data_IF_221312073919
#
_entry.id   IF_221312073919
#
_cell.length_a   1.000
_cell.length_b   1.000
_cell.length_c   1.000
_cell.angle_alpha   90.00
_cell.angle_beta   90.00
_cell.angle_gamma   90.00
#
_symmetry.space_group_name_H-M   'P 1'
#
loop_
_entity.id
_entity.type
_entity.pdbx_description
1 polymer ?
#
# COMPACT_ATOMS: atom_id res chain seq x y z
N UNK A 1 20.55 14.88 55.08
CA UNK A 1 20.08 15.34 54.17
C UNK A 1 20.29 15.47 52.58
N UNK A 2 19.80 15.13 51.25
CA UNK A 2 20.19 14.89 50.11
C UNK A 2 21.30 14.08 50.20
N UNK A 3 21.24 13.18 48.54
CA UNK A 3 19.88 13.03 47.74
C UNK A 3 19.88 11.36 47.52
N UNK A 4 18.67 11.18 46.60
CA UNK A 4 17.93 9.53 46.45
C UNK A 4 18.80 9.74 45.32
N UNK A 5 20.26 8.62 44.93
CA UNK A 5 20.86 8.35 43.55
C UNK A 5 19.66 7.24 43.01
N UNK A 6 19.71 8.32 41.89
CA UNK A 6 18.48 7.91 40.89
C UNK A 6 19.08 6.59 40.33
N UNK A 7 18.69 5.48 40.56
CA UNK A 7 18.82 4.41 39.07
C UNK A 7 19.67 5.21 37.90
N UNK A 8 20.60 4.32 37.76
CA UNK A 8 21.28 4.50 36.78
C UNK A 8 20.61 4.17 35.70
N UNK A 9 20.07 5.11 34.16
CA UNK A 9 19.25 4.66 33.29
C UNK A 9 19.58 3.37 32.35
N UNK A 10 18.83 2.34 32.12
CA UNK A 10 19.14 0.95 31.59
C UNK A 10 20.48 1.35 30.10
N UNK A 11 21.48 0.61 30.45
CA UNK A 11 22.67 0.78 29.31
C UNK A 11 22.10 0.69 27.70
N UNK A 12 21.34 0.56 27.69
CA UNK A 12 21.06 1.18 26.25
C UNK A 12 21.86 2.51 25.62
N UNK A 13 22.98 2.20 24.67
CA UNK A 13 23.83 3.25 24.37
C UNK A 13 22.63 4.50 23.90
N UNK A 14 23.49 5.58 24.39
CA UNK A 14 22.78 6.74 24.03
C UNK A 14 22.39 7.27 22.38
N UNK A 15 23.79 6.65 21.88
CA UNK A 15 23.97 6.70 20.45
C UNK A 15 22.94 5.72 19.64
N UNK A 16 22.80 4.29 20.19
CA UNK A 16 21.16 3.83 19.59
C UNK A 16 20.51 4.13 19.49
N UNK A 17 19.71 5.00 21.01
CA UNK A 17 18.59 5.55 21.68
C UNK A 17 18.30 6.63 20.32
N UNK A 18 19.69 7.52 20.12
CA UNK A 18 19.42 9.04 19.34
C UNK A 18 19.26 8.25 17.73
N UNK A 19 19.89 7.41 17.64
CA UNK A 19 19.72 6.36 16.31
C UNK A 19 18.50 5.66 16.01
N UNK A 20 17.43 5.51 16.72
CA UNK A 20 16.04 5.33 16.71
C UNK A 20 15.31 6.40 16.66
N UNK A 21 15.95 7.83 17.43
CA UNK A 21 14.67 8.62 17.41
C UNK A 21 14.91 9.05 16.02
N UNK A 22 16.23 9.27 15.40
CA UNK A 22 16.54 9.71 14.31
C UNK A 22 15.53 8.85 13.27
N UNK A 23 15.53 7.57 13.19
CA UNK A 23 14.95 6.95 12.14
C UNK A 23 13.29 7.47 12.61
N UNK A 24 13.02 7.87 13.68
CA UNK A 24 11.48 7.65 14.12
C UNK A 24 10.53 9.32 13.38
N UNK A 25 11.95 10.18 13.60
CA UNK A 25 11.72 11.90 12.78
C UNK A 25 11.77 11.43 11.99
N UNK A 26 12.49 10.87 10.75
CA UNK A 26 12.76 10.96 9.68
C UNK A 26 11.75 10.51 7.94
N UNK A 27 10.59 9.53 9.20
CA UNK A 27 10.03 8.76 8.21
C UNK A 27 8.29 9.21 8.52
N UNK A 28 7.77 9.81 9.48
CA UNK A 28 6.75 10.81 9.96
C UNK A 28 6.12 12.01 8.54
N UNK A 29 7.45 12.33 7.59
CA UNK A 29 7.32 12.98 6.41
C UNK A 29 7.12 12.86 5.22
N UNK A 30 7.78 11.14 4.94
CA UNK A 30 7.15 10.53 3.81
C UNK A 30 6.09 9.90 3.38
N UNK A 31 5.14 10.81 2.84
CA UNK A 31 4.12 9.96 1.89
C UNK A 31 4.63 10.12 0.47
N UNK A 32 5.73 9.13 -0.31
CA UNK A 32 6.53 9.64 -1.59
C UNK A 32 5.24 9.18 -2.68
N UNK A 33 3.61 8.75 -2.37
CA UNK A 33 3.00 8.27 -2.79
C UNK A 33 1.75 9.52 -3.87
N UNK A 34 2.35 10.81 -4.08
CA UNK A 34 1.54 11.62 -4.82
C UNK A 34 2.62 12.48 -5.88
N UNK A 35 3.22 11.02 -6.50
CA UNK A 35 3.36 11.33 -8.18
C UNK A 35 2.16 12.37 -8.88
N UNK A 36 2.37 13.35 -9.01
CA UNK A 36 1.05 13.99 -9.68
C UNK A 36 1.17 13.51 -10.99
N UNK A 37 0.07 12.68 -11.33
CA UNK A 37 -0.20 12.08 -12.64
C UNK A 37 -0.13 12.63 -13.38
N UNK A 38 0.47 13.02 -14.70
CA UNK A 38 0.86 13.68 -15.55
C UNK A 38 -0.52 13.49 -16.37
N UNK A 39 -1.08 14.32 -17.37
CA UNK A 39 -2.24 14.84 -18.24
C UNK A 39 -2.44 13.74 -18.91
N UNK A 40 -1.57 12.95 -19.50
CA UNK A 40 -1.53 11.25 -20.77
C UNK A 40 -2.16 10.75 -19.58
N UNK A 41 -0.95 10.60 -18.26
CA UNK A 41 -1.55 9.04 -17.84
C UNK A 41 -3.07 9.10 -16.68
N UNK A 42 -3.72 10.39 -16.67
CA UNK A 42 -5.24 10.22 -16.13
C UNK A 42 -6.07 10.14 -17.66
N UNK A 43 -5.68 10.39 -18.44
CA UNK A 43 -6.72 10.63 -19.82
C UNK A 43 -6.14 8.56 -20.31
N UNK A 44 -5.32 8.11 -20.17
CA UNK A 44 -5.21 6.50 -19.85
C UNK A 44 -5.81 6.11 -18.82
N UNK A 45 -5.76 6.25 -17.25
CA UNK A 45 -6.68 6.15 -16.45
C UNK A 45 -8.44 5.81 -16.82
N UNK A 46 -8.80 7.25 -17.18
CA UNK A 46 -10.25 7.22 -17.53
C UNK A 46 -10.62 6.25 -18.77
N UNK A 47 -9.97 6.29 -19.89
CA UNK A 47 -10.24 5.40 -21.09
C UNK A 47 -10.58 4.24 -20.61
N UNK A 48 -9.37 3.65 -19.87
CA UNK A 48 -9.10 2.37 -19.26
C UNK A 48 -10.50 1.95 -18.54
N UNK A 49 -10.54 2.84 -18.07
CA UNK A 49 -11.53 2.62 -16.49
C UNK A 49 -13.24 2.93 -17.41
N UNK A 50 -13.47 3.57 -18.46
CA UNK A 50 -14.56 3.13 -19.11
C UNK A 50 -14.67 1.79 -20.18
N UNK A 51 -13.38 1.89 -20.58
CA UNK A 51 -13.33 0.46 -21.56
C UNK A 51 -13.69 -0.57 -20.72
N UNK A 52 -13.15 -1.26 -19.27
CA UNK A 52 -13.12 -1.84 -18.56
C UNK A 52 -14.57 -2.42 -17.76
N UNK A 53 -15.58 -1.19 -18.12
CA UNK A 53 -16.65 -0.78 -17.58
C UNK A 53 -18.07 -1.70 -17.85
N UNK A 54 -18.59 -2.70 -17.29
CA UNK A 54 -19.54 -3.15 -17.64
C UNK A 54 -20.85 -2.42 -18.66
N UNK A 55 -21.09 -1.35 -18.27
CA UNK A 55 -21.88 -0.37 -18.74
C UNK A 55 -21.46 -0.15 -20.56
N UNK A 56 -19.92 0.29 -20.70
CA UNK A 56 -19.22 -0.07 -22.12
C UNK A 56 -19.52 -0.76 -22.82
N UNK A 57 -19.54 -2.21 -22.86
CA UNK A 57 -19.51 -3.23 -23.26
C UNK A 57 -21.48 -3.34 -23.74
N UNK A 58 -22.06 -2.99 -22.76
CA UNK A 58 -23.77 -2.70 -23.32
C UNK A 58 -24.34 -1.81 -24.34
N UNK A 59 -23.76 -0.63 -24.01
CA UNK A 59 -23.86 0.06 -24.59
C UNK A 59 -22.79 0.22 -26.32
N UNK A 60 -21.64 -0.27 -26.18
CA UNK A 60 -21.31 -0.87 -27.50
C UNK A 60 -21.70 -2.35 -27.99
N UNK A 61 -22.85 -3.00 -27.74
CA UNK A 61 -23.59 -4.21 -28.24
C UNK A 61 -24.51 -3.12 -28.98
N UNK A 62 -25.76 -2.11 -27.87
CA UNK A 62 -26.55 -1.62 -28.31
C UNK A 62 -26.09 -1.08 -29.94
N UNK A 63 -24.93 -0.26 -30.31
CA UNK A 63 -24.71 0.39 -31.19
C UNK A 63 -24.14 -0.17 -32.17
N UNK A 64 -23.60 -1.44 -31.60
CA UNK A 64 -23.53 -2.36 -33.30
C UNK A 64 -24.40 -3.20 -33.41
N UNK A 65 -25.58 -3.29 -32.72
CA UNK A 65 -26.92 -3.79 -33.13
C UNK A 65 -28.17 -2.75 -33.80
N UNK A 66 -27.72 -1.55 -33.26
CA UNK A 66 -28.54 -0.67 -34.24
C UNK A 66 -27.49 -0.82 -35.47
N UNK A 67 -26.85 -0.72 -35.50
CA UNK A 67 -25.75 0.03 -37.00
C UNK A 67 -25.99 -1.16 -37.74
N UNK A 68 -26.28 -2.76 -37.47
CA UNK A 68 -27.03 -3.65 -38.33
C UNK A 68 -28.18 -3.11 -38.53
N UNK A 69 -28.94 -3.09 -37.62
CA UNK A 69 -30.49 -3.03 -37.81
C UNK A 69 -30.41 -1.52 -38.89
N UNK A 70 -30.22 -0.51 -38.61
CA UNK A 70 -29.84 0.61 -40.14
C UNK A 70 -29.52 0.35 -40.76
N UNK A 71 -29.05 -0.23 -41.40
CA UNK A 71 -27.96 -0.93 -42.19
C UNK A 71 -29.31 -2.08 -43.25
N UNK A 72 -29.62 -3.33 -42.46
CA UNK A 72 -30.49 -4.12 -42.82
C UNK A 72 -31.89 -3.39 -43.19
N UNK A 73 -32.60 -2.64 -42.74
CA UNK A 73 -33.77 -1.54 -43.00
C UNK A 73 -33.61 -1.01 -44.25
N UNK A 74 -32.69 -0.75 -44.49
CA UNK A 74 -31.82 0.24 -45.83
C UNK A 74 -33.14 1.25 -46.28
N UNK A 75 -33.35 2.17 -46.13
CA UNK A 75 -34.13 3.40 -46.45
C UNK A 75 -33.64 3.95 -47.15
N UNK A 76 -32.33 4.11 -47.41
CA UNK A 76 -31.70 5.57 -48.49
C UNK A 76 -30.56 4.55 -48.83
N UNK A 77 -29.94 3.56 -49.37
CA UNK A 77 -28.94 3.22 -50.44
C UNK A 77 -28.21 2.37 -49.25
N UNK A 78 -27.61 0.88 -49.61
CA UNK A 78 -26.85 0.29 -48.90
C UNK A 78 -25.54 0.75 -48.73
N UNK A 79 -25.50 1.35 -47.25
CA UNK A 79 -23.81 2.25 -47.33
C UNK A 79 -22.91 1.05 -46.60
N UNK A 80 -23.26 -0.11 -46.12
CA UNK A 80 -22.29 -1.03 -45.89
C UNK A 80 -22.77 -2.17 -46.33
N UNK A 81 -22.56 -2.91 -47.82
CA UNK A 81 -23.18 -4.43 -47.53
C UNK A 81 -22.35 -5.04 -47.47
N UNK A 82 -22.74 -6.46 -46.55
CA UNK A 82 -22.54 -7.36 -46.44
C UNK A 82 -21.68 -7.82 -47.36
N UNK A 83 -19.70 -8.10 -46.65
CA UNK A 83 -19.77 -8.31 -44.97
C UNK A 83 -19.00 -7.18 -44.24
N UNK A 84 -19.66 -6.17 -44.24
CA UNK A 84 -20.03 -4.62 -43.15
C UNK A 84 -18.61 -3.99 -43.35
N UNK A 85 -17.37 -3.87 -44.16
CA UNK A 85 -16.08 -3.80 -44.23
C UNK A 85 -15.66 -2.27 -43.68
N UNK A 86 -16.99 -1.66 -43.16
CA UNK A 86 -16.50 -0.26 -42.34
C UNK A 86 -16.59 -0.82 -40.77
N UNK A 87 -17.93 -1.44 -40.77
CA UNK A 87 -17.81 -1.80 -39.42
C UNK A 87 -16.56 -2.68 -38.95
N UNK A 88 -16.25 -3.26 -39.92
CA UNK A 88 -14.74 -4.46 -39.45
C UNK A 88 -13.68 -3.57 -39.32
N UNK A 89 -13.22 -2.63 -40.07
CA UNK A 89 -12.43 -1.60 -39.95
C UNK A 89 -12.42 -0.85 -38.72
N UNK A 90 -13.53 -0.39 -38.17
CA UNK A 90 -13.81 0.62 -37.26
C UNK A 90 -13.59 -0.51 -35.83
N UNK A 91 -14.04 -1.08 -35.89
CA UNK A 91 -13.65 -2.18 -34.77
C UNK A 91 -12.14 -3.14 -34.76
N UNK A 92 -11.56 -3.18 -35.61
CA UNK A 92 -10.16 -3.30 -35.58
C UNK A 92 -9.51 -1.85 -34.81
N UNK A 93 -9.34 -0.81 -36.04
CA UNK A 93 -9.05 0.62 -34.75
C UNK A 93 -9.31 0.75 -34.01
N UNK A 94 -10.46 0.50 -33.38
CA UNK A 94 -10.67 0.61 -31.84
C UNK A 94 -9.81 -0.06 -31.25
N UNK A 95 -9.94 -1.99 -31.33
CA UNK A 95 -9.21 -2.33 -30.64
C UNK A 95 -7.25 -2.53 -30.77
N UNK A 96 -7.08 -1.68 -31.76
CA UNK A 96 -5.25 -1.31 -31.98
C UNK A 96 -5.44 -0.49 -31.05
N UNK A 97 -5.98 0.46 -30.51
CA UNK A 97 -5.96 1.76 -29.77
C UNK A 97 -6.17 1.40 -28.49
N UNK A 98 -6.73 0.70 -27.82
CA UNK A 98 -7.42 0.13 -26.60
C UNK A 98 -6.54 -0.34 -26.09
N UNK A 99 -5.79 -1.27 -26.58
CA UNK A 99 -4.39 -2.48 -25.95
C UNK A 99 -3.22 -1.62 -25.41
N UNK A 100 -3.05 -0.69 -26.22
CA UNK A 100 -2.15 0.05 -25.56
C UNK A 100 -2.25 0.91 -24.67
N UNK A 101 -3.83 1.54 -24.72
CA UNK A 101 -3.78 2.42 -23.12
C UNK A 101 -3.91 1.41 -22.62
N UNK A 102 -5.00 0.32 -22.16
CA UNK A 102 -4.91 -0.41 -21.63
C UNK A 102 -4.03 -0.79 -20.92
N UNK A 103 -2.50 -1.06 -21.22
CA UNK A 103 -1.29 -1.86 -21.22
C UNK A 103 -0.48 -0.80 -20.58
N UNK A 104 -0.89 1.08 -20.94
CA UNK A 104 -0.11 2.21 -20.11
C UNK A 104 -0.91 2.36 -18.93
N UNK A 105 -2.50 2.32 -18.87
CA UNK A 105 -2.68 2.25 -17.66
C UNK A 105 -2.19 0.76 -16.43
N UNK A 106 -2.18 -0.47 -16.87
CA UNK A 106 -1.89 -1.15 -16.10
C UNK A 106 -0.51 -1.20 -15.85
N UNK A 107 0.70 -1.00 -16.47
CA UNK A 107 1.99 -0.95 -15.85
C UNK A 107 1.84 0.72 -14.72
N UNK A 108 1.33 1.77 -15.35
CA UNK A 108 1.25 2.34 -13.98
C UNK A 108 0.34 1.91 -12.50
N UNK A 109 -0.67 1.17 -12.49
CA UNK A 109 -1.29 0.63 -11.58
C UNK A 109 -0.27 -0.75 -10.55
N UNK A 110 0.12 -1.46 -11.80
CA UNK A 110 1.66 -2.08 -11.25
C UNK A 110 2.93 -1.25 -10.64
N UNK A 111 3.08 -0.49 -10.95
CA UNK A 111 4.14 0.08 -10.41
C UNK A 111 4.01 1.04 -9.51
N UNK A 112 2.29 1.71 -9.00
CA UNK A 112 1.82 2.07 -7.82
C UNK A 112 1.69 1.04 -6.58
N UNK A 113 1.66 -0.44 -7.02
CA UNK A 113 1.14 -1.57 -6.36
C UNK A 113 2.55 -1.77 -5.91
N UNK A 114 3.55 -1.82 -6.75
CA UNK A 114 5.07 -1.92 -6.47
C UNK A 114 5.62 -1.16 -5.49
N UNK A 115 5.12 0.03 -5.38
CA UNK A 115 5.79 1.59 -4.68
C UNK A 115 5.31 0.52 -3.17
N UNK A 116 3.55 0.58 -3.20
CA UNK A 116 2.54 0.43 -1.84
C UNK A 116 3.32 -0.94 -0.97
N UNK A 117 3.43 -1.82 -1.59
CA UNK A 117 4.25 -3.35 -1.48
C UNK A 117 5.95 -3.22 -0.38
N UNK A 118 6.28 -1.82 -1.08
CA UNK A 118 7.72 -1.85 -0.72
C UNK A 118 7.30 -0.84 0.23
N UNK A 119 6.86 -0.15 0.75
CA UNK A 119 6.60 0.94 2.02
C UNK A 119 6.10 0.01 3.40
N UNK A 120 4.64 -1.14 2.65
CA UNK A 120 4.01 -1.91 3.25
C UNK A 120 5.31 -3.08 4.31
N UNK A 121 5.89 -3.74 3.37
CA UNK A 121 7.40 -4.55 3.48
C UNK A 121 8.19 -3.56 4.99
N UNK A 122 8.52 -2.28 4.20
CA UNK A 122 9.28 -1.62 5.48
C UNK A 122 9.10 -1.37 6.27
N UNK A 123 7.69 -0.83 6.46
CA UNK A 123 7.00 -1.03 8.10
C UNK A 123 6.44 -1.87 8.49
N UNK A 124 6.47 -3.25 7.77
CA UNK A 124 6.08 -4.46 8.68
C UNK A 124 7.75 -5.01 8.99
N UNK A 125 8.83 -4.76 8.69
CA UNK A 125 9.99 -5.41 8.85
C UNK A 125 10.91 -4.15 10.43
N UNK A 126 9.94 -3.03 10.05
CA UNK A 126 10.78 -1.98 11.24
C UNK A 126 9.59 -2.14 12.51
N UNK A 127 8.87 -2.56 12.47
CA UNK A 127 7.62 -3.16 13.38
C UNK A 127 8.06 -4.03 14.18
N UNK A 128 8.60 -5.41 13.60
CA UNK A 128 9.42 -6.21 13.90
C UNK A 128 10.73 -5.94 14.14
N UNK A 129 11.62 -5.28 14.35
CA UNK A 129 12.54 -4.40 14.91
C UNK A 129 12.25 -4.42 16.03
N UNK A 130 11.24 -3.07 16.09
CA UNK A 130 10.70 -2.34 17.27
C UNK A 130 10.38 -3.65 18.20
N UNK A 131 9.50 -4.40 18.34
CA UNK A 131 8.84 -5.42 18.86
C UNK A 131 9.84 -6.68 19.73
N UNK A 132 10.92 -6.78 18.55
CA UNK A 132 12.69 -7.88 19.12
C UNK A 132 12.82 -6.69 20.30
N UNK A 133 13.68 -5.72 19.60
CA UNK A 133 13.82 -4.21 20.67
C UNK A 133 13.14 -3.86 22.19
N UNK A 134 11.42 -4.36 22.26
CA UNK A 134 10.92 -3.84 23.08
C UNK A 134 10.85 -5.43 24.06
N UNK A 135 11.20 -6.47 23.81
CA UNK A 135 11.27 -7.92 24.32
C UNK A 135 12.67 -7.85 24.88
N UNK A 136 13.86 -7.21 23.90
CA UNK A 136 15.05 -7.70 25.08
C UNK A 136 14.77 -6.65 26.08
N UNK A 137 14.49 -5.37 25.88
CA UNK A 137 13.99 -4.19 27.00
C UNK A 137 13.26 -4.90 28.36
N UNK A 138 12.21 -5.86 27.97
CA UNK A 138 11.15 -6.30 29.35
C UNK A 138 12.24 -7.34 29.54
N UNK A 139 13.06 -8.29 28.68
CA UNK A 139 13.88 -9.33 29.79
C UNK A 139 14.81 -8.47 30.34
N UNK A 140 15.66 -7.59 30.23
CA UNK A 140 16.48 -7.16 30.84
C UNK A 140 15.78 -6.49 32.34
N UNK A 141 14.79 -5.96 31.94
CA UNK A 141 13.56 -5.35 33.09
C UNK A 141 13.41 -6.59 33.75
N UNK A 142 13.01 -7.48 33.44
CA UNK A 142 12.64 -8.57 34.09
C UNK A 142 13.51 -9.85 35.05
N UNK A 143 14.85 -9.68 34.51
CA UNK A 143 15.88 -10.05 35.03
C UNK A 143 16.59 -9.26 35.99
N UNK A 144 16.70 -8.21 36.03
CA UNK A 144 16.80 -7.38 37.38
C UNK A 144 16.15 -6.76 38.24
N UNK A 145 14.86 -6.75 37.86
CA UNK A 145 13.53 -6.47 39.22
C UNK A 145 13.27 -8.09 40.13
N UNK A 146 13.07 -9.34 38.95
CA UNK A 146 12.67 -10.45 39.86
C UNK A 146 13.71 -10.42 40.71
N UNK A 147 14.77 -10.54 40.85
CA UNK A 147 15.92 -11.35 41.91
C UNK A 147 15.82 -10.10 43.06
N UNK A 148 15.60 -8.96 42.60
CA UNK A 148 15.63 -7.97 43.64
C UNK A 148 14.60 -8.11 44.50
N UNK A 149 12.96 -7.73 43.47
CA UNK A 149 11.98 -8.55 44.53
C UNK A 149 11.89 -9.38 45.65
N UNK A 150 12.56 -10.58 44.84
CA UNK A 150 12.67 -12.13 45.49
C UNK A 150 13.86 -11.68 46.66
N UNK A 151 14.62 -10.91 46.61
CA UNK A 151 15.86 -10.92 47.66
C UNK A 151 15.09 -9.78 48.86
N UNK A 152 14.16 -8.94 48.43
CA UNK A 152 13.18 -8.29 49.38
C UNK A 152 12.10 -8.71 50.11
N UNK A 153 12.00 -9.56 49.53
CA UNK A 153 10.81 -10.69 50.57
C UNK A 153 11.09 -11.96 51.18
N UNK A 154 12.47 -12.12 50.79
CA UNK A 154 13.26 -12.89 51.76
C UNK A 154 13.73 -12.31 52.78
N UNK A 155 14.17 -10.71 52.73
CA UNK A 155 14.61 -10.03 54.36
C UNK A 155 13.65 -9.93 55.14
N UNK A 156 12.30 -9.38 54.32
CA UNK A 156 11.20 -9.64 55.42
C UNK A 156 10.59 -10.60 56.13
N UNK A 157 11.01 -11.78 55.31
CA UNK A 157 10.59 -13.23 55.92
C UNK A 157 10.88 -13.43 57.34
N UNK A 158 12.60 -13.30 56.65
CA UNK A 158 13.74 -13.45 58.07
C UNK A 158 13.38 -12.49 59.31
N UNK A 159 13.06 -11.80 58.97
CA UNK A 159 12.42 -10.53 60.50
C UNK A 159 11.77 -10.30 60.91
N UNK A 160 10.26 -11.34 60.23
CA UNK A 160 9.00 -12.12 60.95
C UNK A 160 9.39 -13.23 61.62
N UNK A 161 10.64 -14.61 61.07
CA UNK A 161 10.84 -15.58 62.08
C UNK A 161 11.70 -15.12 62.76
N UNK A 162 12.70 -13.91 63.15
CA UNK A 162 13.05 -13.52 64.18
C UNK A 162 12.58 -12.72 65.54
N UNK A 163 11.23 -12.74 65.10
CA UNK A 163 10.31 -12.13 66.08
C UNK A 163 9.24 -13.09 67.08
#
# INVERSE_FOLDING_TARGET
MLPAELPEPPQVSLAEYQLLLQLRKHDLTQNPLKRKATTGERLADRVAATVGSWRFIIIQSILLALWITLNLIAWVQHWDPYPFILLNLALSFQAAYSAPIIMMSQNRQSDLDRADMRQDCEVNLKAEIEIELLHDKLNLLRDRYIPEILAQLQRIEERLEQR
#
